data_IF_755384375045
#
_entry.id   IF_755384375045
#
_cell.length_a   1.000
_cell.length_b   1.000
_cell.length_c   1.000
_cell.angle_alpha   90.00
_cell.angle_beta   90.00
_cell.angle_gamma   90.00
#
_symmetry.space_group_name_H-M   'P 1'
#
loop_
_entity.id
_entity.type
_entity.pdbx_description
1 polymer ?
#
# COMPACT_ATOMS: atom_id res chain seq x y z
N UNK A 1 41.73 -39.59 8.46
CA UNK A 1 40.11 -39.24 7.09
C UNK A 1 41.09 -38.68 6.02
N UNK A 2 40.21 -39.45 4.56
CA UNK A 2 40.67 -39.46 3.44
C UNK A 2 40.84 -37.89 2.62
N UNK A 3 41.75 -37.74 2.54
CA UNK A 3 42.08 -36.37 1.60
C UNK A 3 40.93 -36.16 0.74
N UNK A 4 41.01 -37.10 -0.17
CA UNK A 4 39.94 -37.59 -1.56
C UNK A 4 38.47 -37.06 -1.04
N UNK A 5 38.09 -37.87 0.24
CA UNK A 5 36.81 -37.49 0.30
C UNK A 5 36.10 -35.96 0.69
N UNK A 6 37.31 -35.19 1.47
CA UNK A 6 37.49 -34.33 2.04
C UNK A 6 37.03 -33.17 0.57
N UNK A 7 37.67 -33.38 -0.43
CA UNK A 7 37.90 -32.73 -1.71
C UNK A 7 36.63 -32.85 -2.19
N UNK A 8 35.87 -34.03 -2.32
CA UNK A 8 34.92 -34.65 -3.33
C UNK A 8 33.47 -33.36 -2.32
N UNK A 9 33.11 -33.38 -1.22
CA UNK A 9 32.28 -32.81 -0.35
C UNK A 9 32.51 -31.15 -0.72
N UNK A 10 33.61 -30.50 -0.40
CA UNK A 10 33.78 -29.49 -0.63
C UNK A 10 33.66 -29.09 -2.33
N UNK A 11 33.80 -29.66 -2.85
CA UNK A 11 33.30 -29.84 -4.78
C UNK A 11 31.76 -29.67 -4.91
N UNK A 12 31.17 -30.12 -4.11
CA UNK A 12 29.29 -30.55 -3.90
C UNK A 12 29.16 -29.61 -3.04
N UNK A 13 29.52 -29.14 -2.05
CA UNK A 13 29.12 -27.43 -1.64
C UNK A 13 29.08 -26.25 -2.34
N UNK A 14 30.29 -26.56 -3.00
CA UNK A 14 31.37 -25.44 -3.79
C UNK A 14 29.63 -25.32 -5.31
N UNK A 15 29.33 -26.33 -5.36
CA UNK A 15 28.18 -26.42 -6.79
C UNK A 15 27.15 -26.11 -6.43
N UNK A 16 27.03 -26.49 -5.33
CA UNK A 16 25.78 -26.16 -4.40
C UNK A 16 25.08 -24.62 -4.37
N UNK A 17 26.18 -24.48 -3.66
CA UNK A 17 26.21 -23.25 -3.58
C UNK A 17 25.98 -21.92 -4.86
N UNK A 18 27.02 -22.56 -5.65
CA UNK A 18 26.92 -21.47 -6.89
C UNK A 18 25.64 -21.76 -8.00
N UNK A 19 25.33 -23.19 -7.68
CA UNK A 19 23.57 -23.03 -8.69
C UNK A 19 22.87 -22.52 -7.62
N UNK A 20 22.60 -22.39 -6.19
CA UNK A 20 21.92 -21.25 -5.63
C UNK A 20 22.02 -19.80 -6.08
N UNK A 21 23.12 -19.38 -5.98
CA UNK A 21 23.60 -18.06 -6.17
C UNK A 21 22.97 -17.61 -7.27
N UNK A 22 22.97 -18.48 -8.51
CA UNK A 22 22.79 -18.49 -9.87
C UNK A 22 20.90 -18.43 -10.20
N UNK A 23 20.63 -19.12 -9.42
CA UNK A 23 18.79 -19.52 -9.18
C UNK A 23 18.40 -18.32 -8.17
N UNK A 24 18.77 -18.01 -7.42
CA UNK A 24 18.73 -16.30 -6.19
C UNK A 24 18.58 -15.27 -7.48
N UNK A 25 19.85 -14.97 -8.42
CA UNK A 25 20.03 -14.41 -8.96
C UNK A 25 18.78 -14.01 -10.59
N UNK A 26 18.11 -15.39 -11.14
CA UNK A 26 17.45 -15.41 -12.08
C UNK A 26 15.98 -15.41 -11.41
N UNK A 27 15.73 -15.82 -10.31
CA UNK A 27 14.96 -15.12 -9.03
C UNK A 27 14.51 -14.05 -9.29
N UNK A 28 15.59 -12.73 -9.04
CA UNK A 28 15.57 -11.70 -8.61
C UNK A 28 15.44 -10.98 -9.82
N UNK A 29 16.27 -11.24 -11.04
CA UNK A 29 15.53 -10.88 -12.56
C UNK A 29 14.20 -10.87 -12.96
N UNK A 30 13.62 -12.34 -12.77
CA UNK A 30 12.29 -12.15 -13.47
C UNK A 30 11.14 -11.42 -12.02
N UNK A 31 11.75 -11.09 -11.02
CA UNK A 31 10.69 -10.49 -10.33
C UNK A 31 11.30 -8.42 -10.96
N UNK A 32 12.46 -8.49 -11.44
CA UNK A 32 12.45 -7.18 -11.80
C UNK A 32 12.08 -6.83 -13.20
N UNK A 33 11.71 -8.02 -13.80
CA UNK A 33 11.66 -7.92 -15.22
C UNK A 33 9.54 -7.90 -15.29
N UNK A 34 9.06 -8.84 -14.44
CA UNK A 34 7.90 -8.78 -13.97
C UNK A 34 7.38 -7.49 -13.48
N UNK A 35 8.44 -6.41 -12.32
CA UNK A 35 7.70 -5.09 -11.82
C UNK A 35 7.92 -4.21 -12.93
N UNK A 36 8.74 -4.42 -13.92
CA UNK A 36 9.07 -3.47 -14.80
C UNK A 36 7.80 -3.39 -16.18
N UNK A 37 7.35 -4.74 -16.22
CA UNK A 37 6.27 -5.06 -17.42
C UNK A 37 5.23 -4.62 -16.59
N UNK A 38 4.88 -4.53 -15.24
CA UNK A 38 3.04 -3.98 -14.45
C UNK A 38 3.75 -2.46 -14.69
N UNK A 39 4.74 -1.85 -13.82
CA UNK A 39 4.72 -0.31 -13.98
C UNK A 39 4.76 0.23 -15.64
N UNK A 40 5.45 -0.53 -16.55
CA UNK A 40 5.09 0.00 -17.85
C UNK A 40 3.60 -0.06 -18.37
N UNK A 41 2.99 -1.16 -18.31
CA UNK A 41 1.64 -1.16 -17.90
C UNK A 41 0.98 -0.04 -17.67
N UNK A 42 0.88 -0.13 -16.09
CA UNK A 42 0.48 1.23 -15.30
C UNK A 42 0.44 2.21 -16.00
N UNK A 43 1.90 2.69 -16.39
CA UNK A 43 1.86 3.94 -16.95
C UNK A 43 1.72 4.34 -18.75
N UNK A 44 1.33 3.38 -19.26
CA UNK A 44 0.58 3.64 -20.45
C UNK A 44 -1.17 3.70 -19.97
N UNK A 45 -1.70 2.93 -19.10
CA UNK A 45 -2.97 3.06 -19.24
C UNK A 45 -3.27 4.59 -18.40
N UNK A 46 -1.90 4.89 -17.51
CA UNK A 46 -2.20 6.65 -16.84
C UNK A 46 -2.14 7.66 -17.62
N UNK A 47 -1.62 7.05 -18.81
CA UNK A 47 -1.48 8.32 -20.14
C UNK A 47 -2.79 8.25 -21.00
N UNK A 48 -3.75 7.07 -20.96
CA UNK A 48 -4.81 7.16 -21.54
C UNK A 48 -6.14 7.58 -20.46
N UNK A 49 -5.79 7.99 -19.25
CA UNK A 49 -6.48 8.48 -18.08
C UNK A 49 -7.64 9.65 -18.58
N UNK A 50 -8.21 10.12 -18.42
CA UNK A 50 -9.08 11.26 -17.94
C UNK A 50 -8.31 12.06 -17.16
N UNK A 51 -7.99 13.53 -17.11
CA UNK A 51 -7.46 14.04 -15.86
C UNK A 51 -7.58 14.01 -14.46
N UNK A 52 -9.40 13.83 -14.49
CA UNK A 52 -9.44 13.48 -13.19
C UNK A 52 -9.32 11.92 -12.34
N UNK A 53 -8.95 10.84 -13.65
CA UNK A 53 -9.02 9.57 -13.32
C UNK A 53 -7.46 9.66 -13.17
N UNK A 54 -6.68 10.66 -13.72
CA UNK A 54 -4.92 10.79 -13.40
C UNK A 54 -4.91 11.15 -11.74
N UNK A 55 -5.61 12.60 -11.36
CA UNK A 55 -5.60 12.68 -9.62
C UNK A 55 -6.19 11.02 -8.94
N UNK A 56 -6.74 10.59 -9.22
CA UNK A 56 -7.21 9.22 -8.48
C UNK A 56 -5.34 7.95 -8.14
N UNK A 57 -4.76 8.22 -9.76
CA UNK A 57 -3.71 7.42 -9.04
C UNK A 57 -2.76 8.29 -8.62
N UNK A 58 -2.79 9.55 -8.41
CA UNK A 58 -2.19 10.40 -7.53
C UNK A 58 -2.33 10.57 -5.98
N UNK A 59 -3.14 10.05 -5.82
CA UNK A 59 -3.98 9.84 -4.63
C UNK A 59 -3.12 8.67 -3.96
N UNK A 60 -2.44 7.85 -4.52
CA UNK A 60 -1.67 7.08 -4.08
C UNK A 60 -0.62 7.10 -3.35
N UNK A 61 -0.11 8.22 -3.55
CA UNK A 61 1.23 9.08 -2.91
C UNK A 61 1.01 9.43 -1.31
N UNK A 62 -0.05 10.25 -1.32
CA UNK A 62 -0.39 10.00 -0.08
C UNK A 62 -0.89 9.33 1.10
N UNK A 63 -1.62 8.21 -0.12
CA UNK A 63 -2.29 6.55 0.83
C UNK A 63 -0.81 6.03 1.05
N UNK A 64 0.13 6.18 0.58
CA UNK A 64 1.33 5.58 1.05
C UNK A 64 2.07 5.99 2.08
N UNK A 65 1.97 7.33 2.28
CA UNK A 65 2.47 7.97 3.70
C UNK A 65 1.67 7.99 4.71
N UNK A 66 -0.07 7.69 4.70
CA UNK A 66 -1.21 7.46 5.51
C UNK A 66 -1.22 6.29 6.01
N UNK A 67 -0.31 4.96 5.03
CA UNK A 67 0.28 3.30 6.22
C UNK A 67 1.46 3.79 6.80
N UNK A 68 2.67 4.52 6.39
CA UNK A 68 3.62 4.39 7.61
C UNK A 68 3.86 5.15 8.47
N UNK A 69 3.28 6.61 8.11
CA UNK A 69 3.10 7.26 9.42
C UNK A 69 2.40 7.01 10.75
N UNK A 70 2.96 7.49 11.73
CA UNK A 70 1.67 7.43 12.87
C UNK A 70 1.17 8.24 12.93
N UNK A 71 0.22 7.55 13.87
CA UNK A 71 -1.34 8.52 13.99
C UNK A 71 -1.36 9.09 15.57
N UNK A 72 -0.76 8.52 16.45
CA UNK A 72 -0.80 9.13 17.51
C UNK A 72 1.11 8.98 18.31
N UNK A 73 0.72 9.81 19.67
CA UNK A 73 1.59 9.42 19.80
C UNK A 73 2.08 9.40 21.61
N UNK A 74 2.27 9.10 22.46
CA UNK A 74 1.87 8.84 24.02
C UNK A 74 3.45 9.19 24.81
N UNK A 75 3.63 9.75 25.97
CA UNK A 75 4.75 10.02 26.79
C UNK A 75 4.29 9.48 28.13
N UNK A 76 5.21 8.16 28.28
CA UNK A 76 5.32 7.38 29.20
C UNK A 76 6.67 7.07 29.64
N UNK A 77 7.43 7.17 31.30
CA UNK A 77 8.68 7.06 31.81
C UNK A 77 9.66 7.59 30.92
N UNK A 78 9.66 8.91 30.85
CA UNK A 78 10.81 9.71 30.19
C UNK A 78 10.66 9.64 28.24
N UNK A 79 10.06 8.69 27.93
CA UNK A 79 10.13 8.24 26.56
C UNK A 79 9.01 8.45 25.47
N UNK A 80 8.70 8.65 24.64
CA UNK A 80 7.86 9.32 23.21
C UNK A 80 7.77 7.59 22.83
N UNK A 81 6.26 7.64 22.74
CA UNK A 81 5.88 6.29 21.79
C UNK A 81 5.11 6.68 20.88
N UNK A 82 5.38 6.17 19.66
CA UNK A 82 4.16 6.44 18.20
C UNK A 82 3.73 4.94 18.37
N UNK A 83 2.51 5.39 17.79
CA UNK A 83 1.34 4.04 17.10
C UNK A 83 1.06 4.39 15.80
N UNK A 84 1.25 3.18 15.05
CA UNK A 84 1.11 3.51 13.66
C UNK A 84 -0.82 2.88 13.65
N UNK A 85 -1.10 3.43 12.46
CA UNK A 85 -2.16 2.72 12.20
C UNK A 85 -2.27 1.58 12.45
N UNK A 86 -3.22 0.40 12.68
CA UNK A 86 -3.24 -0.99 12.57
C UNK A 86 -3.94 -1.16 11.44
N UNK A 87 -5.31 -0.60 10.87
CA UNK A 87 -5.70 -0.17 9.55
C UNK A 87 -4.91 0.76 8.32
N UNK A 88 -4.23 0.71 8.54
CA UNK A 88 -3.34 1.61 7.59
C UNK A 88 -2.89 0.50 6.92
N UNK A 89 -2.67 -0.62 7.15
CA UNK A 89 -2.46 -1.76 5.59
C UNK A 89 -3.61 -1.70 4.90
N UNK A 90 -5.11 -1.23 5.28
CA UNK A 90 -5.94 -1.60 4.53
C UNK A 90 -5.94 -0.77 3.53
N UNK A 91 -5.16 0.52 3.60
CA UNK A 91 -5.00 1.35 2.60
C UNK A 91 -4.27 0.76 1.22
N UNK A 92 -3.22 -0.14 1.71
CA UNK A 92 -2.39 -1.02 0.15
C UNK A 92 -3.56 -1.52 -0.56
N UNK A 93 -4.24 -2.16 0.14
CA UNK A 93 -5.50 -2.98 -0.44
C UNK A 93 -6.83 -2.31 -1.41
N UNK A 94 -7.08 -0.75 -0.43
CA UNK A 94 -8.16 0.32 -1.12
C UNK A 94 -7.25 0.78 -2.37
N UNK A 95 -6.04 1.05 -2.39
CA UNK A 95 -5.22 1.55 -3.20
C UNK A 95 -4.98 0.38 -5.05
N UNK A 96 -5.01 -0.98 -4.19
CA UNK A 96 -4.74 -1.98 -5.65
C UNK A 96 -6.34 -1.90 -5.93
N UNK A 97 -7.40 -1.53 -5.14
CA UNK A 97 -8.61 -1.78 -5.67
C UNK A 97 -8.99 -0.46 -6.21
N UNK A 98 -8.31 0.77 -6.14
CA UNK A 98 -8.73 2.06 -7.03
C UNK A 98 -7.79 1.87 -8.18
N UNK A 99 -6.56 1.36 -8.43
CA UNK A 99 -5.94 1.00 -9.81
C UNK A 99 -6.89 -0.09 -11.15
N UNK A 100 -7.45 -1.12 -9.86
CA UNK A 100 -7.96 -2.38 -10.82
C UNK A 100 -9.30 -1.87 -11.49
N UNK A 101 -9.59 -0.73 -10.54
CA UNK A 101 -10.89 -0.43 -11.05
C UNK A 101 -11.20 0.27 -12.06
N UNK A 102 -9.94 0.82 -12.66
CA UNK A 102 -9.47 1.28 -13.92
C UNK A 102 -10.06 0.85 -15.31
N UNK A 103 -9.62 -0.30 -14.98
CA UNK A 103 -10.36 -1.38 -16.00
C UNK A 103 -11.81 -2.29 -15.98
N UNK A 104 -12.70 -1.54 -15.44
CA UNK A 104 -13.68 -1.77 -15.17
C UNK A 104 -14.54 -0.71 -15.56
N UNK A 105 -16.15 -0.95 -15.87
CA UNK A 105 -17.08 -0.45 -16.51
C UNK A 105 -17.63 0.89 -15.87
N UNK A 106 -17.24 2.21 -16.05
CA UNK A 106 -18.27 3.49 -14.74
C UNK A 106 -18.35 3.58 -14.14
N UNK A 107 -19.64 2.75 -14.09
CA UNK A 107 -20.90 3.10 -13.18
C UNK A 107 -20.02 2.33 -11.95
N UNK A 108 -19.95 0.90 -12.16
CA UNK A 108 -19.27 -0.09 -11.21
C UNK A 108 -18.22 0.88 -10.45
N UNK A 109 -17.64 1.07 -10.99
CA UNK A 109 -16.12 1.72 -10.79
C UNK A 109 -16.57 2.95 -9.42
N UNK A 110 -17.75 3.57 -9.54
CA UNK A 110 -17.86 4.58 -8.65
C UNK A 110 -18.14 3.81 -7.11
N UNK A 111 -19.09 3.51 -7.27
CA UNK A 111 -19.82 2.33 -6.41
C UNK A 111 -18.62 1.68 -5.17
N UNK A 112 -17.78 0.77 -5.88
CA UNK A 112 -16.97 0.32 -5.41
C UNK A 112 -15.53 0.94 -4.82
N UNK A 113 -15.32 2.10 -5.16
CA UNK A 113 -14.41 3.27 -4.64
C UNK A 113 -15.33 4.04 -3.59
N UNK A 114 -16.21 4.77 -3.86
CA UNK A 114 -17.01 5.35 -2.95
C UNK A 114 -17.38 4.14 -1.55
N UNK A 115 -17.86 2.54 -2.09
CA UNK A 115 -18.29 2.08 -0.62
C UNK A 115 -16.88 1.27 -0.13
N UNK A 116 -15.87 0.94 -0.74
CA UNK A 116 -14.67 0.61 0.27
C UNK A 116 -13.83 1.73 1.07
N UNK A 117 -13.69 3.16 0.33
CA UNK A 117 -13.30 4.11 1.22
C UNK A 117 -14.56 4.73 2.06
N UNK A 118 -15.78 4.74 2.33
CA UNK A 118 -16.70 4.47 3.28
C UNK A 118 -16.43 3.44 4.09
N UNK A 119 -16.00 2.42 4.40
CA UNK A 119 -15.89 1.75 4.90
C UNK A 119 -15.18 1.53 5.78
N UNK A 120 -13.70 2.18 4.98
CA UNK A 120 -12.44 2.53 5.66
C UNK A 120 -12.58 3.77 6.22
N UNK A 121 -13.36 4.78 6.23
CA UNK A 121 -13.51 5.99 6.84
C UNK A 121 -14.05 5.70 8.23
N UNK A 122 -15.70 4.79 8.22
CA UNK A 122 -16.37 4.10 9.30
C UNK A 122 -15.41 3.76 10.65
N UNK A 123 -14.54 2.83 10.13
CA UNK A 123 -13.23 2.12 10.78
C UNK A 123 -12.35 3.65 11.52
N UNK A 124 -11.78 4.31 10.65
CA UNK A 124 -11.08 5.49 11.30
C UNK A 124 -11.88 5.97 12.39
N UNK A 125 -13.27 6.46 11.92
CA UNK A 125 -13.39 7.63 12.97
C UNK A 125 -13.93 6.95 14.38
N UNK A 126 -14.57 5.71 14.01
CA UNK A 126 -14.85 4.24 15.26
C UNK A 126 -13.82 4.38 15.92
N UNK A 127 -12.65 3.81 15.95
CA UNK A 127 -11.63 3.66 17.17
C UNK A 127 -11.44 4.66 18.08
N UNK A 128 -10.93 5.85 17.74
CA UNK A 128 -11.25 7.21 18.46
C UNK A 128 -12.41 6.92 19.16
N UNK A 129 -13.80 7.09 18.71
CA UNK A 129 -15.20 7.01 19.64
C UNK A 129 -15.05 6.04 20.42
N UNK A 130 -14.44 4.94 19.95
CA UNK A 130 -14.47 3.89 21.48
C UNK A 130 -13.26 3.90 21.92
N UNK A 131 -12.40 4.68 22.02
CA UNK A 131 -10.97 4.59 22.77
C UNK A 131 -10.32 3.90 21.80
N UNK A 132 -10.25 3.16 21.43
CA UNK A 132 -9.73 1.97 21.09
C UNK A 132 -7.74 2.44 20.37
N UNK A 133 -7.69 3.23 20.21
CA UNK A 133 -6.55 4.03 19.30
C UNK A 133 -5.43 3.64 20.59
N UNK A 134 -5.87 4.15 21.67
CA UNK A 134 -4.77 3.82 22.84
C UNK A 134 -5.32 4.39 24.20
N UNK A 135 -5.41 3.31 25.13
CA UNK A 135 -5.81 3.89 26.50
C UNK A 135 -4.73 4.28 27.20
N UNK A 136 -3.88 5.11 26.69
CA UNK A 136 -2.70 6.14 27.46
C UNK A 136 -3.16 7.09 27.37
N UNK A 137 -3.13 8.28 28.51
CA UNK A 137 -3.47 9.32 28.86
C UNK A 137 -2.73 9.93 29.29
N UNK A 138 -1.96 11.02 28.71
CA UNK A 138 -1.69 11.42 27.91
C UNK A 138 -1.29 11.09 26.33
N UNK A 139 -2.75 11.27 25.10
CA UNK A 139 -1.74 10.88 23.86
C UNK A 139 -2.25 12.50 22.91
N UNK A 140 -0.95 12.72 21.89
CA UNK A 140 -1.71 13.34 20.71
C UNK A 140 -1.37 12.73 19.52
N UNK A 141 -2.56 13.46 18.70
CA UNK A 141 -2.57 13.26 17.15
C UNK A 141 -1.95 13.56 16.74
N UNK A 142 -0.96 12.64 15.57
CA UNK A 142 -0.48 13.14 14.69
C UNK A 142 -0.96 13.25 13.50
N UNK A 143 -0.39 13.95 12.30
CA UNK A 143 -0.58 14.23 10.65
C UNK A 143 -0.72 12.96 10.32
N UNK A 144 -0.38 11.84 10.80
CA UNK A 144 -0.80 10.17 9.59
C UNK A 144 -1.93 10.41 10.45
N UNK A 145 -2.80 10.80 11.30
CA UNK A 145 -4.35 10.39 11.51
C UNK A 145 -5.33 11.23 10.52
N UNK A 146 -4.74 12.50 10.42
CA UNK A 146 -5.52 13.31 9.15
C UNK A 146 -5.16 12.60 8.08
N UNK A 147 -4.33 12.34 7.26
CA UNK A 147 -3.82 11.89 6.41
C UNK A 147 -4.73 10.58 5.67
N UNK A 148 -5.16 9.63 6.83
CA UNK A 148 -5.75 8.36 7.03
C UNK A 148 -7.07 8.79 6.74
N UNK A 149 -7.79 10.13 7.15
CA UNK A 149 -8.75 10.53 6.48
C UNK A 149 -8.84 10.98 5.16
N UNK A 150 -8.16 12.31 5.09
CA UNK A 150 -8.04 13.01 3.90
C UNK A 150 -8.12 12.23 2.80
N UNK A 151 -7.18 10.85 2.52
CA UNK A 151 -6.63 10.28 1.37
C UNK A 151 -8.49 9.69 1.37
N UNK A 152 -8.67 8.89 1.77
CA UNK A 152 -10.27 8.15 1.14
C UNK A 152 -11.26 9.21 1.09
N UNK A 153 -11.02 10.26 1.85
CA UNK A 153 -12.54 11.79 1.23
C UNK A 153 -12.00 12.12 -0.12
N UNK A 154 -10.62 11.94 -0.21
CA UNK A 154 -9.94 12.50 -1.90
C UNK A 154 -10.95 11.35 -2.61
N UNK A 155 -10.66 10.08 -2.61
CA UNK A 155 -10.72 8.88 -3.46
C UNK A 155 -12.63 9.04 -3.82
N UNK A 156 -13.53 9.14 -2.70
CA UNK A 156 -15.00 9.41 -2.57
C UNK A 156 -15.54 10.68 -3.74
N UNK A 157 -14.46 12.02 -3.37
CA UNK A 157 -14.76 12.94 -3.94
C UNK A 157 -14.53 13.06 -5.39
N UNK A 158 -12.95 12.57 -5.54
CA UNK A 158 -12.49 12.40 -7.09
C UNK A 158 -12.89 11.65 -7.99
N UNK A 159 -13.80 10.15 -7.32
CA UNK A 159 -14.93 9.30 -8.29
C UNK A 159 -16.24 10.00 -8.04
N UNK A 160 -17.02 10.73 -7.49
CA UNK A 160 -18.26 11.41 -7.61
C UNK A 160 -17.89 12.31 -8.82
N UNK A 161 -17.31 13.04 -8.71
CA UNK A 161 -16.53 13.92 -9.93
C UNK A 161 -16.44 13.55 -11.04
N UNK A 162 -15.77 12.21 -10.90
CA UNK A 162 -15.50 11.42 -12.22
C UNK A 162 -17.13 10.61 -13.08
N UNK A 163 -17.66 10.79 -12.04
CA UNK A 163 -19.02 9.86 -12.00
C UNK A 163 -19.55 11.39 -13.26
N UNK A 164 -19.93 12.49 -12.26
CA UNK A 164 -20.71 13.44 -12.83
C UNK A 164 -20.35 13.75 -14.12
N UNK A 165 -18.76 14.37 -14.36
CA UNK A 165 -18.14 14.44 -15.82
C UNK A 165 -18.82 13.29 -16.79
N UNK A 166 -18.69 11.76 -16.67
CA UNK A 166 -18.76 11.31 -17.70
C UNK A 166 -20.31 10.27 -17.69
N UNK A 167 -21.51 11.09 -16.90
CA UNK A 167 -22.53 11.02 -17.66
C UNK A 167 -23.00 11.59 -18.67
N UNK A 168 -22.47 11.99 -19.23
CA UNK A 168 -22.73 11.96 -21.31
C UNK A 168 -22.45 10.35 -21.22
#
# INVERSE_FOLDING_TARGET
>A
MNTYALRGIFHEIVDLLSWSVARLYDLILYLFDLAMRLLTHVWEKYQDLEFIEKFIALTTIPAFFAVILPIADFYIFEANFSINNPIGVYLIGIVAVMIASLYFPHRFRVYVRAGINLYYLFWIIYMPLAHELTKADPHRILFGYWLNIFVPVAYIVVSALSFLKNRE
#
